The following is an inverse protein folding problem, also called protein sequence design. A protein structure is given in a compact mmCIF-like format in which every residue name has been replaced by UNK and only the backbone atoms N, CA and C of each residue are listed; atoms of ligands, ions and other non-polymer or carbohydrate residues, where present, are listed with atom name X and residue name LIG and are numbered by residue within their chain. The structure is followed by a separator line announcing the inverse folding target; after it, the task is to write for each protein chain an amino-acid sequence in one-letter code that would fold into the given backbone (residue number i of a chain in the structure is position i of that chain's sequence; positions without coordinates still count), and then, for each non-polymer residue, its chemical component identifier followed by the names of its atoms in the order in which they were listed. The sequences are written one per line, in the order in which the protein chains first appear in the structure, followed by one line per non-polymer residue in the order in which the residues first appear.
data_IF_806888037981
#
_entry.id   IF_806888037981
#
_cell.length_a   1.000
_cell.length_b   1.000
_cell.length_c   1.000
_cell.angle_alpha   90.00
_cell.angle_beta   90.00
_cell.angle_gamma   90.00
#
_symmetry.space_group_name_H-M   'P 1'
#
loop_
_entity.id
_entity.type
_entity.pdbx_description
1 polymer ?
#
# COMPACT_ATOMS: atom_id res chain seq x y z
N UNK A 1 -2.48 -26.23 7.98
CA UNK A 1 -2.56 -24.66 8.16
C UNK A 1 -1.66 -23.68 7.88
N UNK A 2 -0.85 -23.82 6.39
CA UNK A 2 -0.21 -23.88 5.68
C UNK A 2 -1.46 -22.67 4.71
N UNK A 3 -2.64 -23.48 4.36
CA UNK A 3 -3.55 -22.40 3.59
C UNK A 3 -4.32 -21.33 4.46
N UNK A 4 -4.08 -21.33 5.88
CA UNK A 4 -4.53 -19.89 6.08
C UNK A 4 -3.47 -18.56 6.31
N UNK A 5 -2.26 -19.04 6.23
CA UNK A 5 -0.82 -18.48 6.15
C UNK A 5 -0.82 -17.97 4.66
N UNK A 6 -0.87 -18.62 3.39
CA UNK A 6 -0.89 -18.14 2.18
C UNK A 6 -2.02 -17.70 1.81
N UNK A 7 -3.46 -17.68 2.13
CA UNK A 7 -4.28 -16.48 2.03
C UNK A 7 -4.30 -15.05 2.93
N UNK A 8 -3.50 -15.07 3.94
CA UNK A 8 -3.54 -13.96 4.76
C UNK A 8 -2.55 -13.11 4.18
N UNK A 9 -1.28 -13.84 3.17
CA UNK A 9 -0.23 -13.42 2.55
C UNK A 9 -0.49 -12.68 1.22
N UNK A 10 -1.58 -13.06 0.52
CA UNK A 10 -2.52 -12.89 -0.66
C UNK A 10 -3.08 -11.64 -0.28
N UNK A 11 -3.53 -11.62 1.23
CA UNK A 11 -4.55 -10.73 1.51
C UNK A 11 -3.45 -9.13 1.40
N UNK A 12 -2.45 -9.17 2.12
CA UNK A 12 -1.21 -8.30 2.47
C UNK A 12 -0.94 -7.74 1.19
N UNK A 13 -0.50 -8.68 0.20
CA UNK A 13 -0.56 -8.12 -1.36
C UNK A 13 -1.52 -7.47 -2.00
N UNK A 14 -2.83 -7.75 -1.96
CA UNK A 14 -4.19 -7.21 -2.56
C UNK A 14 -4.28 -5.92 -1.54
N UNK A 15 -3.78 -5.47 0.15
CA UNK A 15 -3.84 -4.05 0.41
C UNK A 15 -2.93 -3.55 -0.07
N UNK A 16 -1.46 -3.92 -0.08
CA UNK A 16 -0.76 -3.04 -1.10
C UNK A 16 -1.08 -2.54 -1.80
N UNK A 17 -1.50 -3.55 -2.95
CA UNK A 17 -1.66 -3.06 -4.18
C UNK A 17 -3.23 -1.67 -4.40
N UNK A 18 -3.89 -2.15 -3.30
CA UNK A 18 -5.12 -1.09 -3.12
C UNK A 18 -4.70 0.03 -2.23
N UNK A 19 -3.71 0.30 -1.42
CA UNK A 19 -2.97 1.69 -0.79
C UNK A 19 -2.56 2.16 -2.35
N UNK A 20 -1.56 1.50 -2.77
CA UNK A 20 -0.38 2.10 -3.77
C UNK A 20 -1.90 2.83 -5.24
N UNK A 21 -2.91 1.89 -5.30
CA UNK A 21 -3.91 2.59 -6.02
C UNK A 21 -4.25 3.40 -5.56
N UNK A 22 -5.00 3.51 -4.17
CA UNK A 22 -5.77 4.98 -3.69
C UNK A 22 -4.80 5.91 -4.07
N UNK A 23 -3.48 6.11 -3.53
CA UNK A 23 -2.79 7.00 -3.89
C UNK A 23 -2.63 7.65 -5.23
N UNK A 24 -2.50 6.78 -5.63
CA UNK A 24 -1.87 7.38 -7.15
C UNK A 24 -3.59 7.52 -8.25
N UNK A 25 -4.01 6.37 -8.06
CA UNK A 25 -5.30 6.54 -8.99
C UNK A 25 -6.46 7.66 -8.61
N UNK A 26 -6.35 7.67 -7.23
CA UNK A 26 -8.03 8.55 -6.82
C UNK A 26 -7.58 10.08 -7.30
N UNK A 27 -6.16 10.37 -6.90
CA UNK A 27 -5.78 11.83 -7.25
C UNK A 27 -5.80 11.95 -8.66
N UNK A 28 -5.34 11.01 -9.49
CA UNK A 28 -5.40 11.23 -10.76
C UNK A 28 -7.10 11.62 -11.92
N UNK A 29 -7.75 10.72 -10.73
CA UNK A 29 -9.27 10.53 -11.25
C UNK A 29 -9.71 11.68 -10.79
N UNK A 30 -9.60 12.15 -9.72
CA UNK A 30 -9.89 13.89 -9.25
C UNK A 30 -9.68 14.78 -10.18
N UNK A 31 -8.42 14.69 -10.48
CA UNK A 31 -7.68 15.63 -12.03
C UNK A 31 -8.98 15.33 -12.87
N UNK A 32 -8.83 14.67 -13.14
CA UNK A 32 -9.76 14.18 -14.51
C UNK A 32 -11.06 14.61 -14.27
N UNK A 33 -11.60 14.60 -13.63
CA UNK A 33 -13.10 14.94 -13.70
C UNK A 33 -12.86 16.43 -13.31
N UNK A 34 -11.89 16.79 -12.92
CA UNK A 34 -11.62 18.49 -12.67
C UNK A 34 -12.09 19.21 -13.69
N UNK A 35 -10.85 18.48 -14.68
CA UNK A 35 -10.56 19.11 -16.07
C UNK A 35 -12.18 19.24 -16.75
N UNK A 36 -12.63 18.23 -17.10
CA UNK A 36 -13.84 18.20 -17.51
C UNK A 36 -15.25 18.71 -17.36
N UNK A 37 -14.96 19.12 -15.95
CA UNK A 37 -15.80 19.95 -15.24
C UNK A 37 -15.29 21.45 -15.69
N UNK A 38 -14.51 21.83 -16.02
CA UNK A 38 -13.37 23.39 -15.83
C UNK A 38 -13.28 24.07 -14.48
N UNK A 39 -13.10 23.25 -13.35
CA UNK A 39 -12.88 23.37 -12.39
C UNK A 39 -11.70 24.80 -12.43
N UNK A 40 -11.75 25.66 -11.69
CA UNK A 40 -10.45 26.64 -11.53
C UNK A 40 -9.58 25.57 -10.77
N UNK A 41 -8.46 26.17 -11.15
CA UNK A 41 -7.03 25.35 -10.78
C UNK A 41 -6.94 25.72 -9.11
N UNK A 42 -7.15 26.84 -8.58
CA UNK A 42 -7.06 26.74 -7.20
C UNK A 42 -7.85 26.18 -6.31
N UNK A 43 -9.45 25.98 -6.96
CA UNK A 43 -10.42 24.63 -6.12
C UNK A 43 -9.36 23.37 -6.04
N UNK A 44 -8.98 23.19 -6.93
CA UNK A 44 -8.37 21.60 -7.19
C UNK A 44 -6.59 21.33 -6.57
N UNK A 45 -5.94 22.66 -6.44
CA UNK A 45 -4.96 22.90 -5.58
C UNK A 45 -5.42 22.76 -4.12
N UNK A 46 -6.39 23.49 -3.64
CA UNK A 46 -6.61 23.39 -1.99
C UNK A 46 -7.82 21.88 -1.67
N UNK A 47 -8.36 21.44 -2.61
CA UNK A 47 -9.01 20.61 -2.83
C UNK A 47 -8.70 19.24 -2.25
N UNK A 48 -7.35 18.99 -3.08
CA UNK A 48 -7.42 17.68 -3.46
C UNK A 48 -6.10 17.54 -2.57
N UNK A 49 -5.18 18.24 -1.52
CA UNK A 49 -4.70 17.81 -0.35
C UNK A 49 -5.64 17.62 0.72
N UNK A 50 -6.59 18.40 0.91
CA UNK A 50 -7.57 18.11 2.14
C UNK A 50 -8.48 16.81 1.85
N UNK A 51 -8.59 16.87 0.79
CA UNK A 51 -9.04 15.10 0.89
C UNK A 51 -7.74 14.15 0.98
N UNK A 52 -6.84 13.96 0.60
CA UNK A 52 -5.73 13.37 0.30
C UNK A 52 -5.28 12.88 1.64
N UNK A 53 -4.98 14.26 2.34
CA UNK A 53 -4.43 13.94 3.80
C UNK A 53 -5.02 12.89 4.69
N UNK A 54 -6.30 13.03 4.88
CA UNK A 54 -7.08 11.99 5.75
C UNK A 54 -7.35 10.80 5.08
N UNK A 55 -7.57 10.30 4.18
CA UNK A 55 -7.48 9.68 3.37
C UNK A 55 -5.83 8.65 3.13
N UNK A 56 -5.02 9.20 2.68
CA UNK A 56 -3.48 8.72 3.11
C UNK A 56 -3.41 8.01 4.52
N UNK A 57 -3.57 9.02 5.83
CA UNK A 57 -3.50 9.16 7.15
C UNK A 57 -4.31 7.80 7.41
N UNK A 58 -5.52 7.32 7.46
CA UNK A 58 -6.32 6.27 7.28
C UNK A 58 -5.93 4.94 6.25
N UNK A 59 -5.68 5.01 5.69
CA UNK A 59 -5.55 3.91 4.73
C UNK A 59 -3.84 3.46 5.29
N UNK A 60 -3.05 4.21 5.77
CA UNK A 60 -1.41 4.17 6.18
C UNK A 60 -1.65 3.04 7.71
N UNK A 61 -2.73 3.85 8.37
CA UNK A 61 -3.11 3.39 9.94
C UNK A 61 -3.27 1.99 9.56
N UNK A 62 -4.13 1.90 9.00
CA UNK A 62 -5.26 0.87 8.49
C UNK A 62 -3.93 -0.40 7.87
N UNK A 63 -3.20 -0.02 7.48
CA UNK A 63 -1.98 -1.05 6.32
C UNK A 63 -0.97 -0.81 7.51
N UNK A 64 -0.68 -0.37 8.46
CA UNK A 64 0.26 -0.77 9.41
C UNK A 64 -0.41 -1.53 10.69
N UNK A 65 -1.42 -1.79 10.75
CA UNK A 65 -2.54 -2.54 11.55
C UNK A 65 -2.44 -3.87 11.26
N UNK A 66 -2.35 -4.13 9.83
CA UNK A 66 -2.68 -5.27 9.42
C UNK A 66 -1.25 -6.06 8.95
N UNK A 67 0.27 -5.24 8.91
CA UNK A 67 1.45 -5.58 8.43
C UNK A 67 1.81 -6.63 9.52
N UNK A 68 1.30 -7.18 9.25
CA UNK A 68 1.98 -8.57 10.71
C UNK A 68 2.58 -9.93 9.28
N UNK A 69 3.26 -10.41 9.68
CA UNK A 69 4.02 -11.29 8.49
C UNK A 69 3.00 -12.77 9.41
N UNK A 70 2.25 -13.79 8.71
CA UNK A 70 1.80 -15.09 9.09
C UNK A 70 2.32 -15.75 9.06
N UNK A 71 3.72 -15.44 9.06
CA UNK A 71 5.10 -16.64 9.63
C UNK A 71 5.49 -16.45 10.55
N UNK A 72 5.80 -15.50 11.08
CA UNK A 72 7.15 -15.01 12.27
C UNK A 72 6.24 -14.03 13.04
N UNK A 73 5.20 -13.44 12.80
CA UNK A 73 4.64 -12.60 13.64
C UNK A 73 4.81 -11.12 13.59
N UNK A 74 6.05 -10.17 13.34
CA UNK A 74 6.67 -9.70 12.44
C UNK A 74 6.03 -8.74 11.48
N UNK A 75 6.48 -7.47 11.59
CA UNK A 75 6.37 -6.48 9.83
C UNK A 75 6.95 -7.64 9.24
N UNK A 76 5.64 -6.96 8.24
CA UNK A 76 5.64 -8.05 6.70
C UNK A 76 7.02 -7.13 5.61
N UNK A 77 6.51 -5.69 5.52
CA UNK A 77 7.20 -4.64 4.96
C UNK A 77 8.02 -4.10 5.49
N UNK A 78 7.81 -3.50 6.95
CA UNK A 78 8.46 -2.11 7.86
C UNK A 78 9.53 -2.65 8.19
N UNK A 79 10.76 -2.86 8.20
CA UNK A 79 11.64 -3.15 8.74
C UNK A 79 13.07 -2.01 9.06
N UNK A 80 14.17 -2.49 9.42
CA UNK A 80 15.27 -1.44 10.01
C UNK A 80 15.86 -0.85 8.42
N UNK A 81 15.98 -1.18 7.64
CA UNK A 81 16.68 -0.93 6.31
C UNK A 81 15.64 -0.19 5.25
N UNK A 82 14.34 0.23 5.57
CA UNK A 82 12.96 0.90 5.17
C UNK A 82 13.58 1.55 3.34
N UNK A 83 13.58 1.11 2.41
CA UNK A 83 13.37 1.70 1.12
C UNK A 83 12.51 1.95 0.65
N UNK A 84 11.72 3.11 0.16
CA UNK A 84 10.31 2.94 -0.28
C UNK A 84 10.19 2.55 -1.74
N UNK A 85 11.23 1.81 -2.34
CA UNK A 85 11.22 1.11 -3.78
C UNK A 85 11.44 -0.60 -3.61
N UNK A 86 11.58 -0.63 -2.06
CA UNK A 86 11.04 -2.01 -1.52
C UNK A 86 10.27 -2.32 -1.27
N UNK A 87 9.43 -1.21 -0.69
CA UNK A 87 7.84 -0.90 -0.04
C UNK A 87 7.01 -1.90 -1.44
N UNK A 88 7.34 -1.58 -2.87
CA UNK A 88 6.92 -1.58 -4.16
C UNK A 88 7.02 -3.50 -4.46
N UNK A 89 8.13 -3.36 -4.59
CA UNK A 89 8.69 -4.92 -5.15
C UNK A 89 8.67 -6.09 -4.06
N UNK A 90 8.81 -5.63 -3.29
CA UNK A 90 9.02 -6.79 -2.18
C UNK A 90 8.18 -7.19 -1.79
N UNK A 91 8.37 -8.89 -2.10
CA UNK A 91 7.37 -9.92 -1.93
C UNK A 91 7.51 -11.26 -0.34
N UNK A 92 8.51 -10.74 -0.31
CA UNK A 92 9.02 -11.86 1.02
C UNK A 92 9.14 -10.83 2.69
N UNK A 93 9.01 -11.35 3.59
CA UNK A 93 9.38 -10.88 4.87
C UNK A 93 10.38 -10.01 5.06
N UNK A 94 10.61 -8.94 5.75
CA UNK A 94 11.85 -8.30 5.99
C UNK A 94 12.52 -9.23 7.20
N UNK A 95 12.00 -9.82 7.43
CA UNK A 95 12.35 -10.43 9.12
C UNK A 95 12.82 -12.12 9.03
N UNK A 96 11.96 -12.52 8.18
CA UNK A 96 12.24 -14.14 8.55
C UNK A 96 12.45 -14.51 7.12
N UNK A 97 12.32 -13.68 5.68
CA UNK A 97 12.28 -13.89 4.12
C UNK A 97 11.36 -15.00 3.73
N UNK A 98 10.02 -15.53 4.58
CA UNK A 98 8.94 -15.46 3.63
C UNK A 98 7.81 -14.68 3.11
N UNK A 99 7.54 -15.41 2.32
CA UNK A 99 7.34 -17.01 1.47
C UNK A 99 8.81 -16.82 0.79
N UNK A 100 9.37 -17.76 0.84
CA UNK A 100 10.61 -17.93 0.44
C UNK A 100 9.88 -18.76 -1.32
N UNK A 101 10.05 -17.92 -2.47
CA UNK A 101 10.05 -17.98 -3.73
C UNK A 101 10.87 -18.90 -3.90
N UNK A 102 10.58 -20.22 -4.63
CA UNK A 102 11.48 -20.93 -5.14
C UNK A 102 12.35 -20.47 -6.56
N UNK A 103 13.30 -19.37 -5.49
CA UNK A 103 14.13 -18.93 -6.81
C UNK A 103 15.28 -19.31 -5.85
N UNK A 104 16.30 -20.65 -6.13
CA UNK A 104 17.08 -21.02 -6.90
C UNK A 104 17.01 -21.03 -8.46
N UNK A 105 17.37 -19.55 -8.54
CA UNK A 105 17.78 -19.96 -10.40
C UNK A 105 18.42 -18.62 -10.89
#
# INVERSE_FOLDING_TARGET
MENNQQSKYLELLKLRRRLIGIIFVFPSVVILISMLLRVEEHYILISLPIALIPIGYISIFYFLAKDICPWCGQSFFIGKNFNGLDFLIRKTCVCCGEPKSQNNV
#
